data_IF_850371707497
#
_entry.id   IF_850371707497
#
_cell.length_a   1.000
_cell.length_b   1.000
_cell.length_c   1.000
_cell.angle_alpha   90.00
_cell.angle_beta   90.00
_cell.angle_gamma   90.00
#
_symmetry.space_group_name_H-M   'P 1'
#
loop_
_entity.id
_entity.type
_entity.pdbx_description
1 polymer ?
#
# COMPACT_ATOMS: atom_id res chain seq x y z
N UNK A 1 -27.02 -29.52 -41.96
CA UNK A 1 -26.79 -28.07 -41.01
C UNK A 1 -26.29 -28.67 -39.57
N UNK A 2 -25.34 -28.79 -38.54
CA UNK A 2 -24.96 -28.81 -37.32
C UNK A 2 -25.56 -27.60 -36.71
N UNK A 3 -26.37 -28.10 -35.40
CA UNK A 3 -27.01 -27.43 -34.64
C UNK A 3 -26.18 -26.18 -34.17
N UNK A 4 -26.54 -24.95 -33.45
CA UNK A 4 -25.65 -23.81 -32.86
C UNK A 4 -25.10 -24.36 -31.56
N UNK A 5 -24.16 -24.22 -31.65
CA UNK A 5 -23.57 -24.73 -29.92
C UNK A 5 -23.71 -23.51 -28.81
N UNK A 6 -24.92 -23.48 -28.46
CA UNK A 6 -24.91 -23.16 -27.05
C UNK A 6 -24.04 -22.40 -26.30
N UNK A 7 -23.07 -21.45 -26.37
CA UNK A 7 -21.86 -21.03 -26.21
C UNK A 7 -22.39 -20.22 -24.34
N UNK A 8 -23.34 -20.66 -24.26
CA UNK A 8 -23.73 -20.12 -22.42
C UNK A 8 -23.28 -21.53 -21.34
N UNK A 9 -22.80 -22.38 -21.60
CA UNK A 9 -22.63 -23.33 -20.55
C UNK A 9 -21.03 -23.43 -20.40
N UNK A 10 -20.17 -22.61 -20.84
CA UNK A 10 -18.81 -22.35 -20.42
C UNK A 10 -18.24 -21.52 -18.97
N UNK A 11 -17.95 -22.40 -17.82
CA UNK A 11 -17.96 -21.51 -16.99
C UNK A 11 -16.52 -20.50 -16.94
N UNK A 12 -15.80 -20.85 -17.94
CA UNK A 12 -14.62 -20.01 -18.40
C UNK A 12 -15.15 -18.14 -18.67
N UNK A 13 -15.87 -18.49 -18.50
CA UNK A 13 -16.20 -16.47 -18.60
C UNK A 13 -17.02 -15.99 -17.45
N UNK A 14 -17.30 -17.12 -16.39
CA UNK A 14 -18.28 -16.56 -15.41
C UNK A 14 -17.04 -16.33 -14.15
N UNK A 15 -15.98 -15.68 -13.79
CA UNK A 15 -15.30 -15.17 -13.00
C UNK A 15 -15.27 -13.71 -13.22
N UNK A 16 -16.36 -13.18 -12.88
CA UNK A 16 -16.28 -12.01 -12.56
C UNK A 16 -15.89 -12.03 -11.02
N UNK A 17 -14.66 -11.17 -10.88
CA UNK A 17 -13.47 -11.37 -9.86
C UNK A 17 -14.10 -10.50 -8.87
N UNK A 18 -15.29 -11.44 -8.15
CA UNK A 18 -15.30 -10.70 -6.94
C UNK A 18 -14.63 -10.49 -5.79
N UNK A 19 -13.35 -9.80 -6.09
CA UNK A 19 -13.04 -9.47 -5.31
C UNK A 19 -13.24 -8.86 -3.32
N UNK A 20 -14.87 -9.67 -3.27
CA UNK A 20 -14.50 -9.74 -1.75
C UNK A 20 -13.54 -10.49 -1.07
N UNK A 21 -12.73 -10.61 -0.70
CA UNK A 21 -12.13 -11.23 0.64
C UNK A 21 -10.91 -10.39 1.24
N UNK A 22 -11.27 -9.19 0.86
CA UNK A 22 -10.34 -8.35 1.84
C UNK A 22 -10.61 -8.56 3.09
N UNK A 23 -10.53 -9.63 3.79
CA UNK A 23 -9.57 -10.02 4.94
C UNK A 23 -9.41 -8.76 6.09
N UNK A 24 -11.24 -8.21 6.81
CA UNK A 24 -10.22 -6.70 7.32
C UNK A 24 -9.29 -7.03 8.34
N UNK A 25 -8.33 -6.09 7.51
CA UNK A 25 -7.07 -5.93 8.52
C UNK A 25 -7.61 -5.44 9.76
N UNK A 26 -6.65 -5.49 10.50
CA UNK A 26 -6.77 -5.01 11.82
C UNK A 26 -6.65 -3.55 11.58
N UNK A 27 -7.13 -2.36 12.17
CA UNK A 27 -7.29 -1.33 12.45
C UNK A 27 -6.21 -0.90 12.76
N UNK A 28 -5.20 -0.81 11.89
CA UNK A 28 -3.88 -0.30 11.93
C UNK A 28 -2.75 -1.43 12.04
N UNK A 29 -2.85 -1.37 11.07
CA UNK A 29 -1.73 -2.49 10.46
C UNK A 29 -1.12 -2.36 9.02
N UNK A 30 -0.64 -1.10 9.23
CA UNK A 30 0.25 -0.71 7.75
C UNK A 30 1.46 0.16 8.88
N UNK A 31 2.65 -0.03 8.03
CA UNK A 31 3.76 1.23 8.30
C UNK A 31 4.07 1.40 7.01
N UNK A 32 4.15 3.25 7.15
CA UNK A 32 4.58 4.35 5.87
C UNK A 32 5.92 4.47 6.19
N UNK A 33 6.78 4.46 5.27
CA UNK A 33 8.15 5.12 5.02
C UNK A 33 8.38 6.04 4.01
N UNK A 34 8.05 7.62 4.77
CA UNK A 34 8.45 8.52 3.87
C UNK A 34 9.32 8.70 2.56
N UNK A 35 9.46 8.98 1.38
CA UNK A 35 10.51 9.12 0.53
C UNK A 35 10.03 10.29 0.05
N UNK A 36 8.90 10.97 0.29
CA UNK A 36 8.44 12.62 -0.32
C UNK A 36 9.46 13.61 -0.49
N UNK A 37 10.34 13.37 0.88
CA UNK A 37 11.53 14.63 0.73
C UNK A 37 12.70 13.82 0.85
N UNK A 38 13.31 13.24 -0.09
CA UNK A 38 14.41 13.16 -0.49
C UNK A 38 14.97 12.52 0.21
N UNK A 39 14.69 11.46 1.19
CA UNK A 39 15.05 10.82 2.07
C UNK A 39 16.35 10.42 2.27
N UNK A 40 17.63 9.99 2.67
CA UNK A 40 18.92 9.12 2.77
C UNK A 40 18.66 7.82 2.43
N UNK A 41 17.26 7.11 3.61
CA UNK A 41 17.10 5.35 3.25
C UNK A 41 15.67 5.39 2.58
N UNK A 42 15.81 4.72 2.34
CA UNK A 42 14.36 3.69 1.30
C UNK A 42 14.70 2.43 1.98
N UNK A 43 13.14 2.41 1.53
CA UNK A 43 13.17 0.87 1.92
C UNK A 43 13.87 -0.28 1.27
N UNK A 44 14.22 0.00 -0.04
CA UNK A 44 15.12 -0.84 -0.75
C UNK A 44 16.41 -0.52 -0.50
N UNK A 45 16.56 0.82 0.12
CA UNK A 45 18.52 1.11 0.47
C UNK A 45 18.03 2.24 2.37
N UNK A 46 19.16 0.87 2.74
CA UNK A 46 19.41 1.30 4.15
C UNK A 46 18.24 0.78 5.81
N UNK A 47 16.75 0.75 4.94
CA UNK A 47 16.15 0.04 5.75
C UNK A 47 15.48 -1.61 4.81
N UNK A 48 16.10 -2.03 4.28
CA UNK A 48 15.76 -3.54 3.72
C UNK A 48 16.03 -4.07 4.82
N UNK A 49 16.56 -4.51 5.89
CA UNK A 49 17.03 -5.76 6.82
C UNK A 49 15.49 -5.33 7.92
N UNK A 50 15.15 -4.03 8.02
CA UNK A 50 14.13 -3.97 9.08
C UNK A 50 12.26 -4.20 8.09
N UNK A 51 12.49 -3.74 7.19
CA UNK A 51 11.38 -3.70 5.83
C UNK A 51 10.99 -5.34 6.16
N UNK A 52 12.04 -6.27 5.84
CA UNK A 52 11.79 -8.26 5.88
C UNK A 52 11.49 -8.25 6.89
N UNK A 53 12.13 -7.77 8.22
CA UNK A 53 11.39 -7.88 9.57
C UNK A 53 10.05 -7.72 10.01
N UNK A 54 9.38 -6.35 9.65
CA UNK A 54 8.46 -5.52 9.65
C UNK A 54 7.26 -6.29 8.70
N UNK A 55 7.76 -6.61 7.13
CA UNK A 55 6.69 -7.22 6.12
C UNK A 55 5.75 -8.68 7.27
N UNK A 56 6.74 -9.03 8.11
CA UNK A 56 6.20 -10.54 8.35
C UNK A 56 4.52 -10.27 9.87
N UNK A 57 5.12 -8.83 10.09
CA UNK A 57 3.72 -9.08 10.64
C UNK A 57 2.91 -7.85 10.42
N UNK A 58 3.67 -6.68 9.42
CA UNK A 58 2.70 -5.72 9.19
C UNK A 58 2.92 -5.53 7.72
N UNK A 59 2.22 -4.68 7.29
CA UNK A 59 1.97 -4.36 5.26
C UNK A 59 2.55 -3.02 5.89
N UNK A 60 3.78 -2.98 5.06
CA UNK A 60 5.22 -2.28 4.78
C UNK A 60 4.45 -0.78 3.40
N UNK A 61 4.49 -0.41 3.05
CA UNK A 61 4.34 0.97 2.09
C UNK A 61 5.46 1.93 2.01
N UNK A 62 5.07 2.60 1.19
CA UNK A 62 6.22 3.51 0.84
C UNK A 62 5.42 4.56 0.31
N UNK A 63 5.50 5.81 1.10
CA UNK A 63 4.79 7.40 0.08
C UNK A 63 5.91 8.08 -0.12
N UNK A 64 5.66 8.44 -1.85
CA UNK A 64 6.62 8.77 -2.36
C UNK A 64 5.98 10.34 -2.80
N UNK A 65 4.87 10.69 -2.11
CA UNK A 65 4.02 12.13 -2.52
C UNK A 65 3.55 12.53 -1.34
N UNK A 66 3.47 13.62 -1.75
CA UNK A 66 2.96 14.97 -0.56
C UNK A 66 2.10 13.87 0.83
N UNK A 67 2.50 14.37 1.67
CA UNK A 67 2.04 14.48 3.22
C UNK A 67 0.62 14.85 3.18
N UNK A 68 -0.72 14.14 3.41
CA UNK A 68 -2.45 13.96 2.86
C UNK A 68 -2.46 13.68 4.03
N UNK A 69 -3.99 13.78 4.46
CA UNK A 69 -4.62 13.43 5.40
C UNK A 69 -4.90 11.74 5.52
N UNK A 70 -5.39 11.37 4.11
CA UNK A 70 -5.78 10.15 3.87
C UNK A 70 -4.64 9.23 4.07
N UNK A 71 -3.47 9.27 4.24
CA UNK A 71 -2.06 8.83 4.17
C UNK A 71 -2.04 7.82 5.29
N UNK A 72 -2.66 7.99 6.56
CA UNK A 72 -2.68 7.95 8.29
C UNK A 72 -4.20 6.98 8.55
N UNK A 73 -4.64 6.85 7.49
CA UNK A 73 -5.95 5.92 7.68
C UNK A 73 -5.65 4.54 7.73
N UNK A 74 -5.67 3.91 9.39
CA UNK A 74 -5.39 2.28 9.48
C UNK A 74 -3.27 2.24 9.40
N UNK A 75 -2.69 3.59 9.46
CA UNK A 75 -1.68 3.14 9.80
C UNK A 75 -1.13 3.36 11.38
N UNK A 76 -0.54 2.59 11.69
CA UNK A 76 0.22 2.20 13.40
C UNK A 76 1.07 3.40 13.42
N UNK A 77 2.28 3.06 12.26
CA UNK A 77 3.44 3.90 12.32
C UNK A 77 3.98 4.96 11.27
N UNK A 78 4.55 5.68 11.10
CA UNK A 78 5.11 6.41 10.27
C UNK A 78 6.34 7.28 10.66
N UNK A 79 7.14 6.35 9.45
CA UNK A 79 8.54 6.43 9.27
C UNK A 79 9.01 7.81 8.37
N UNK A 80 10.46 8.73 9.21
CA UNK A 80 10.88 9.63 8.21
C UNK A 80 12.17 9.82 8.36
N UNK A 81 12.60 8.96 7.68
CA UNK A 81 14.22 8.97 7.40
C UNK A 81 15.15 9.63 6.97
N UNK A 82 15.19 10.48 8.01
CA UNK A 82 16.30 11.59 7.63
C UNK A 82 15.74 12.62 6.40
N UNK A 83 14.63 13.38 5.99
CA UNK A 83 14.24 14.24 5.46
C UNK A 83 15.41 15.37 5.29
N UNK A 84 15.67 14.97 4.02
CA UNK A 84 16.68 16.27 3.36
C UNK A 84 15.83 17.25 2.76
N UNK A 85 14.19 17.93 2.50
CA UNK A 85 13.76 18.79 1.75
C UNK A 85 13.08 18.85 3.27
N UNK A 86 12.75 20.80 2.84
CA UNK A 86 11.44 20.70 3.48
C UNK A 86 10.00 20.29 3.73
N UNK A 87 9.34 20.71 5.03
CA UNK A 87 7.95 20.02 5.05
C UNK A 87 6.99 21.44 4.42
N UNK A 88 6.63 21.81 3.60
CA UNK A 88 5.42 22.69 3.61
C UNK A 88 4.14 22.78 4.83
N UNK A 89 4.11 24.04 4.95
CA UNK A 89 3.26 24.64 6.09
C UNK A 89 1.81 23.42 6.42
N UNK A 90 1.39 23.02 4.96
CA UNK A 90 0.65 22.16 4.97
C UNK A 90 0.51 20.39 5.71
N UNK A 91 1.49 20.14 4.99
CA UNK A 91 2.22 19.16 5.83
C UNK A 91 2.39 18.95 7.44
N UNK A 92 1.88 20.03 8.34
CA UNK A 92 2.35 20.00 9.07
C UNK A 92 1.17 20.26 10.05
N UNK A 93 -0.23 20.59 9.40
CA UNK A 93 -1.39 21.25 10.31
C UNK A 93 -1.95 19.96 10.31
N UNK A 94 -2.17 18.71 10.35
CA UNK A 94 -2.77 17.82 10.04
C UNK A 94 -2.07 16.78 11.07
#
# INVERSE_FOLDING_TARGET
MPPVTNFAANPRYGQEQNSENATKKPSGHKIIVNQSKKEAFSILSGLRGIQRRLKNAWTVETNSDEITDGMFEGVRAFILPQPRAKFNVSELLY
#
